data_IF_365966833653
#
_entry.id   IF_365966833653
#
_cell.length_a   1.000
_cell.length_b   1.000
_cell.length_c   1.000
_cell.angle_alpha   90.00
_cell.angle_beta   90.00
_cell.angle_gamma   90.00
#
_symmetry.space_group_name_H-M   'P 1'
#
loop_
_entity.id
_entity.type
_entity.pdbx_description
1 polymer ?
#
# COMPACT_ATOMS: atom_id res chain seq x y z
N UNK A 1 -2.65 -2.91 -16.93
CA UNK A 1 -2.95 -3.40 -15.57
C UNK A 1 -2.50 -2.15 -14.37
N UNK A 2 -3.83 -2.69 -13.09
CA UNK A 2 -3.70 -1.72 -12.20
C UNK A 2 -2.34 -1.33 -11.12
N UNK A 3 -1.51 -0.75 -11.03
CA UNK A 3 -0.48 -0.42 -10.37
C UNK A 3 -0.75 -0.76 -8.89
N UNK A 4 0.02 -1.68 -8.33
CA UNK A 4 0.21 -1.70 -6.99
C UNK A 4 0.93 -0.75 -6.21
N UNK A 5 1.81 0.04 -7.21
CA UNK A 5 2.26 0.69 -5.86
C UNK A 5 1.77 2.58 -6.94
N UNK A 6 0.66 2.60 -7.37
CA UNK A 6 0.10 3.84 -7.93
C UNK A 6 -0.11 4.18 -6.30
N UNK A 7 0.42 5.49 -5.76
CA UNK A 7 -0.13 6.49 -4.63
C UNK A 7 -1.33 7.14 -4.83
N UNK A 8 -2.08 6.35 -3.83
CA UNK A 8 -3.69 6.91 -3.10
C UNK A 8 -3.10 7.91 -2.23
N UNK A 9 -4.54 9.06 -2.10
CA UNK A 9 -4.66 10.19 -1.24
C UNK A 9 -4.06 9.62 0.06
N UNK A 10 -4.84 10.00 1.09
CA UNK A 10 -4.63 9.70 2.31
C UNK A 10 -3.74 8.51 2.79
N UNK A 11 -3.99 7.48 2.70
CA UNK A 11 -2.82 6.29 2.57
C UNK A 11 -1.74 5.99 2.22
N UNK A 12 -1.63 6.97 1.00
CA UNK A 12 -0.29 6.36 0.08
C UNK A 12 -0.61 4.69 -0.75
N UNK A 13 0.03 4.21 -0.61
CA UNK A 13 -0.64 3.06 -1.75
C UNK A 13 -1.32 1.66 -0.81
N UNK A 14 -2.03 0.89 -1.71
CA UNK A 14 -2.88 -0.13 -1.08
C UNK A 14 -2.30 -0.75 0.08
N UNK A 15 -1.05 -1.51 -0.19
CA UNK A 15 -0.68 -2.10 1.12
C UNK A 15 -0.51 -1.33 2.30
N UNK A 16 -0.43 0.00 2.67
CA UNK A 16 -0.11 0.85 3.64
C UNK A 16 -1.96 1.38 3.97
N UNK A 17 -2.94 0.99 2.80
CA UNK A 17 -3.79 1.13 3.79
C UNK A 17 -4.41 0.21 4.20
N UNK A 18 -4.24 -1.21 3.76
CA UNK A 18 -3.87 -2.68 4.52
C UNK A 18 -3.70 -3.04 5.56
N UNK A 19 -2.78 -2.13 5.72
CA UNK A 19 -1.70 -2.18 7.08
C UNK A 19 -2.77 -1.28 7.99
N UNK A 20 -3.06 -0.57 7.87
CA UNK A 20 -3.77 0.88 8.92
C UNK A 20 -5.25 0.12 9.20
N UNK A 21 -5.84 -0.82 8.32
CA UNK A 21 -6.88 -1.31 8.63
C UNK A 21 -6.84 -2.87 9.34
N UNK A 22 -5.63 -3.24 9.73
CA UNK A 22 -5.51 -4.80 10.19
C UNK A 22 -5.88 -6.01 9.17
N UNK A 23 -5.64 -5.57 8.12
CA UNK A 23 -6.23 -6.67 6.98
C UNK A 23 -4.72 -7.48 6.30
N UNK A 24 -4.31 -8.09 7.44
CA UNK A 24 -3.10 -8.86 6.94
C UNK A 24 -3.16 -9.54 5.75
N UNK A 25 -4.81 -10.60 5.21
CA UNK A 25 -4.71 -10.98 4.33
C UNK A 25 -4.44 -10.45 2.67
N UNK A 26 -4.77 -8.96 2.72
CA UNK A 26 -4.94 -8.04 1.84
C UNK A 26 -4.09 -7.49 1.98
N UNK A 27 -3.13 -7.38 2.90
CA UNK A 27 -1.57 -7.11 3.13
C UNK A 27 -0.60 -8.07 2.47
N UNK A 28 -0.97 -9.06 2.89
CA UNK A 28 0.33 -10.69 2.08
C UNK A 28 -0.07 -10.59 0.62
N UNK A 29 -0.92 -10.46 0.18
CA UNK A 29 -1.59 -10.23 -1.22
C UNK A 29 -0.49 -9.58 -2.10
N UNK A 30 -0.63 -8.24 -1.73
CA UNK A 30 -0.22 -6.64 -2.13
C UNK A 30 1.37 -7.16 -2.27
N UNK A 31 2.02 -7.94 -0.99
CA UNK A 31 3.30 -7.97 -1.24
C UNK A 31 3.91 -9.16 -1.94
N UNK A 32 3.15 -10.26 -2.40
CA UNK A 32 3.08 -11.14 -3.06
C UNK A 32 2.79 -10.61 -4.80
N UNK A 33 2.13 -9.92 -4.63
CA UNK A 33 2.04 -8.95 -6.18
C UNK A 33 3.30 -8.09 -6.29
N UNK A 34 4.13 -7.45 -5.59
CA UNK A 34 5.45 -6.89 -6.25
C UNK A 34 4.65 -5.21 -5.29
N UNK A 35 3.93 -5.27 -4.57
CA UNK A 35 3.50 -3.99 -3.76
C UNK A 35 4.46 -3.52 -2.72
N UNK A 36 5.21 -2.44 -2.95
CA UNK A 36 6.84 -1.80 -2.40
C UNK A 36 6.05 -1.60 -0.90
N UNK A 37 6.33 -2.11 0.46
CA UNK A 37 6.14 -1.43 1.75
C UNK A 37 6.63 -0.24 1.87
N UNK A 38 8.04 0.15 1.08
CA UNK A 38 8.41 1.43 1.15
C UNK A 38 8.11 2.35 0.13
N UNK A 39 7.30 2.38 -0.72
CA UNK A 39 6.69 3.18 -1.93
C UNK A 39 6.18 4.48 -0.92
N UNK A 40 6.90 5.41 -1.29
CA UNK A 40 6.54 7.00 -0.56
C UNK A 40 5.28 6.95 -0.55
N UNK A 41 3.89 7.14 0.30
CA UNK A 41 2.82 7.38 0.29
C UNK A 41 2.55 8.73 0.83
N UNK A 42 1.23 9.03 0.02
CA UNK A 42 0.67 10.28 0.26
C UNK A 42 0.39 10.96 1.84
N UNK A 43 0.76 12.63 1.39
CA UNK A 43 0.57 13.72 2.52
C UNK A 43 1.53 13.10 4.16
N UNK A 44 1.99 11.95 4.27
CA UNK A 44 2.68 11.46 5.63
C UNK A 44 3.90 10.95 5.37
N UNK A 45 4.11 10.47 4.07
CA UNK A 45 5.44 10.12 3.93
C UNK A 45 6.90 11.37 3.95
N UNK A 46 7.33 11.20 5.24
CA UNK A 46 8.86 12.01 5.13
C UNK A 46 9.60 10.89 4.13
#
# INVERSE_FOLDING_TARGET
GADANAQGGQYGNALQAACSKGHDKIAQMLLERGADANAQGGYYGS
#
